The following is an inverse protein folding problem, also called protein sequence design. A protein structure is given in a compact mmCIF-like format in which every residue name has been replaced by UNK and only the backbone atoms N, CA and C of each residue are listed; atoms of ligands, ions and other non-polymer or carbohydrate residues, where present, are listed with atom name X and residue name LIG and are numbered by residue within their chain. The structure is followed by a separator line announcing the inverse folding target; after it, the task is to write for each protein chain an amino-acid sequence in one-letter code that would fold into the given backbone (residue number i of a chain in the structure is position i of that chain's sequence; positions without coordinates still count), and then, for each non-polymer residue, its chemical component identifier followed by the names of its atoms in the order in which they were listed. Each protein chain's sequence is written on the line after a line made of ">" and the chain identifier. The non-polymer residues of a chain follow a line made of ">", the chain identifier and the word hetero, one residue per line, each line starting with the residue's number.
data_IF_809658960262
#
_entry.id   IF_809658960262
#
_cell.length_a   1.000
_cell.length_b   1.000
_cell.length_c   1.000
_cell.angle_alpha   90.00
_cell.angle_beta   90.00
_cell.angle_gamma   90.00
#
_symmetry.space_group_name_H-M   'P 1'
#
loop_
_entity.id
_entity.type
_entity.pdbx_description
1 polymer ?
#
# COMPACT_ATOMS: atom_id res chain seq x y z
N UNK A 1 -1.94 4.21 7.01
CA UNK A 1 -3.24 5.25 6.44
C UNK A 1 -4.14 3.89 5.81
N UNK A 2 -4.97 4.26 5.89
CA UNK A 2 -6.24 3.28 5.69
C UNK A 2 -6.53 3.60 3.83
N UNK A 3 -6.81 2.94 2.73
CA UNK A 3 -7.46 3.27 1.98
C UNK A 3 -9.03 2.87 1.53
N UNK A 4 -10.04 3.43 1.56
CA UNK A 4 -10.95 2.57 0.96
C UNK A 4 -11.24 1.86 0.28
N UNK A 5 -11.13 0.07 0.45
CA UNK A 5 -11.55 -0.98 -0.33
C UNK A 5 -12.63 -1.57 0.27
N UNK A 6 -13.84 -1.19 0.40
CA UNK A 6 -14.69 -1.30 1.68
C UNK A 6 -16.04 -1.06 0.72
N UNK A 7 -17.50 -1.58 1.47
CA UNK A 7 -18.68 -1.34 0.70
C UNK A 7 -19.06 0.11 1.46
N UNK A 8 -17.94 0.91 2.11
CA UNK A 8 -18.42 1.97 2.77
C UNK A 8 -17.54 3.53 1.56
N UNK A 9 -18.20 4.03 0.74
CA UNK A 9 -17.22 4.80 -0.06
C UNK A 9 -17.01 6.30 0.57
N UNK A 10 -15.83 6.36 1.06
CA UNK A 10 -15.28 7.79 1.66
C UNK A 10 -15.41 9.03 0.92
N UNK A 11 -16.55 9.20 0.12
CA UNK A 11 -17.14 10.11 -0.92
C UNK A 11 -17.51 11.81 -0.29
N UNK A 12 -18.38 11.55 0.61
CA UNK A 12 -18.83 12.89 1.27
C UNK A 12 -18.21 13.10 2.73
N UNK A 13 -18.23 14.37 3.42
CA UNK A 13 -17.99 14.83 4.23
C UNK A 13 -18.87 14.11 5.77
N UNK A 14 -20.08 13.38 5.60
CA UNK A 14 -20.70 12.66 6.39
C UNK A 14 -19.88 11.13 7.03
N UNK A 15 -19.75 10.70 6.05
CA UNK A 15 -18.95 9.39 6.06
C UNK A 15 -17.32 9.74 6.41
N UNK A 16 -17.10 10.93 5.99
CA UNK A 16 -15.31 11.06 6.34
C UNK A 16 -15.17 11.67 8.34
N UNK A 17 -16.32 11.90 8.05
CA UNK A 17 -16.70 12.36 9.65
C UNK A 17 -16.61 11.48 10.51
N UNK A 18 -17.84 10.32 9.98
CA UNK A 18 -17.76 8.96 10.85
C UNK A 18 -16.50 8.31 10.38
N UNK A 19 -16.00 8.54 9.74
CA UNK A 19 -14.17 7.31 9.73
C UNK A 19 -13.16 8.14 10.71
N UNK A 20 -12.93 9.34 10.51
CA UNK A 20 -12.15 10.32 11.75
C UNK A 20 -12.74 9.66 12.91
N UNK A 21 -14.24 9.65 13.31
CA UNK A 21 -14.33 9.48 14.69
C UNK A 21 -14.00 7.86 15.48
N UNK A 22 -14.42 7.27 14.17
CA UNK A 22 -13.95 5.66 14.33
C UNK A 22 -12.66 5.60 14.45
N UNK A 23 -11.81 6.25 13.92
CA UNK A 23 -10.05 5.59 14.00
C UNK A 23 -9.95 6.31 15.35
N UNK A 24 -10.47 7.29 15.64
CA UNK A 24 -9.67 7.78 17.49
C UNK A 24 -10.12 6.30 18.70
N UNK A 25 -11.25 5.20 18.11
CA UNK A 25 -11.10 4.34 19.03
C UNK A 25 -9.96 3.02 18.84
N UNK A 26 -8.90 3.10 18.01
CA UNK A 26 -8.22 1.95 17.65
C UNK A 26 -6.79 2.13 18.84
N UNK A 27 -5.84 1.35 18.71
CA UNK A 27 -4.77 0.94 19.80
C UNK A 27 -3.52 1.80 19.11
N UNK A 28 -3.72 1.90 17.69
CA UNK A 28 -2.24 3.10 17.27
C UNK A 28 -3.92 4.06 16.23
N UNK A 29 -3.23 5.32 16.02
CA UNK A 29 -3.45 6.72 15.04
C UNK A 29 -3.70 6.03 13.46
N UNK A 30 -4.82 6.24 13.36
CA UNK A 30 -5.48 5.93 12.05
C UNK A 30 -6.17 7.32 10.66
N UNK A 31 -5.07 7.05 10.04
CA UNK A 31 -5.62 8.43 9.06
C UNK A 31 -6.37 7.71 7.99
N UNK A 32 -7.19 8.56 7.71
CA UNK A 32 -8.39 7.67 6.53
C UNK A 32 -8.11 8.86 5.64
N UNK A 33 -8.26 8.45 3.84
CA UNK A 33 -8.10 8.82 2.77
C UNK A 33 -9.87 8.90 2.25
N UNK A 34 -10.18 9.87 1.63
CA UNK A 34 -11.25 10.43 0.92
C UNK A 34 -11.32 9.83 -0.38
N UNK A 35 -12.16 9.44 -1.66
CA UNK A 35 -12.47 9.26 -2.53
C UNK A 35 -12.22 10.77 -3.31
N UNK A 36 -11.89 10.55 -4.69
CA UNK A 36 -11.50 12.30 -5.27
C UNK A 36 -12.76 12.07 -5.83
N UNK A 37 -13.62 11.12 -6.26
CA UNK A 37 -14.96 11.05 -6.88
C UNK A 37 -16.01 10.28 -5.80
N UNK A 38 -16.99 11.03 -6.47
CA UNK A 38 -18.68 10.12 -5.83
C UNK A 38 -18.64 8.55 -6.45
N UNK A 39 -18.96 8.11 -5.66
CA UNK A 39 -18.74 7.01 -5.84
C UNK A 39 -18.13 5.68 -6.38
N UNK A 40 -16.82 6.81 -6.29
CA UNK A 40 -15.38 5.81 -6.71
C UNK A 40 -15.43 5.34 -7.99
N UNK A 41 -16.53 6.16 -9.28
CA UNK A 41 -16.46 5.36 -10.77
C UNK A 41 -15.89 6.82 -11.67
N UNK A 42 -14.88 7.87 -10.95
CA UNK A 42 -14.54 8.48 -12.14
C UNK A 42 -15.31 9.11 -12.69
N UNK A 43 -16.62 9.76 -12.48
CA UNK A 43 -17.50 10.14 -13.40
C UNK A 43 -17.79 11.96 -12.99
N UNK A 44 -17.90 12.00 -11.78
CA UNK A 44 -17.94 13.64 -10.45
C UNK A 44 -17.26 13.50 -9.67
N UNK A 45 -16.23 14.79 -9.30
CA UNK A 45 -15.53 15.06 -7.92
C UNK A 45 -16.14 15.19 -6.82
N UNK A 46 -15.65 13.96 -5.97
CA UNK A 46 -16.32 14.60 -4.82
C UNK A 46 -15.92 15.77 -4.13
N UNK A 47 -16.60 16.23 -2.52
CA UNK A 47 -16.41 17.62 -2.28
C UNK A 47 -15.75 17.80 -1.34
N UNK A 48 -14.04 17.74 -2.56
CA UNK A 48 -12.77 17.89 -1.74
C UNK A 48 -12.32 18.25 -0.55
N UNK A 49 -12.98 20.31 -1.29
CA UNK A 49 -12.90 20.60 -0.27
C UNK A 49 -13.72 20.86 0.86
N UNK A 50 -14.64 20.80 1.29
CA UNK A 50 -15.26 20.54 2.60
C UNK A 50 -14.94 19.18 3.08
N UNK A 51 -14.31 17.95 2.57
CA UNK A 51 -14.11 16.94 3.48
C UNK A 51 -12.13 17.42 3.76
N UNK A 52 -11.62 17.89 3.04
CA UNK A 52 -10.38 18.75 3.26
C UNK A 52 -10.38 19.61 5.17
N UNK A 53 -11.76 20.01 4.85
CA UNK A 53 -12.03 21.40 5.83
C UNK A 53 -12.13 20.34 7.87
N UNK A 54 -12.56 19.31 7.39
CA UNK A 54 -13.11 18.15 8.24
C UNK A 54 -11.55 17.43 8.80
N UNK A 55 -10.29 17.49 8.24
CA UNK A 55 -9.05 17.26 8.29
C UNK A 55 -8.61 15.64 7.84
N UNK A 56 -9.49 15.48 6.38
CA UNK A 56 -8.94 15.21 5.31
C UNK A 56 -8.04 15.43 4.39
N UNK A 57 -6.89 14.75 4.66
CA UNK A 57 -5.99 14.82 3.78
C UNK A 57 -5.01 14.46 2.72
N UNK A 58 -5.55 13.13 2.60
CA UNK A 58 -5.19 12.26 1.12
C UNK A 58 -6.62 11.61 0.56
N UNK A 59 -6.82 11.49 -0.43
CA UNK A 59 -7.99 11.21 -1.73
C UNK A 59 -7.30 10.01 -2.54
N UNK A 60 -7.80 9.39 -2.63
CA UNK A 60 -7.66 8.34 -4.11
C UNK A 60 -7.86 8.66 -5.31
N UNK A 61 -7.02 8.14 -6.02
CA UNK A 61 -8.15 8.76 -7.52
C UNK A 61 -8.28 7.18 -7.88
N UNK A 62 -9.37 7.37 -7.97
CA UNK A 62 -10.57 5.93 -8.58
C UNK A 62 -10.79 6.10 -9.71
N UNK A 63 -10.93 4.20 -10.37
CA UNK A 63 -11.33 3.94 -11.63
C UNK A 63 -10.08 4.34 -12.49
N UNK A 64 -9.81 4.00 -14.05
CA UNK A 64 -9.11 3.78 -14.38
C UNK A 64 -8.80 5.46 -15.22
N UNK A 65 -7.68 5.54 -15.03
CA UNK A 65 -7.08 7.45 -15.31
C UNK A 65 -7.04 7.54 -16.53
N UNK A 66 -6.78 6.36 -17.35
CA UNK A 66 -6.24 6.43 -18.80
C UNK A 66 -8.00 6.50 -19.31
N UNK A 67 -8.76 6.37 -18.81
CA UNK A 67 -11.01 6.73 -19.35
C UNK A 67 -11.03 7.98 -18.65
N UNK A 68 -10.57 8.97 -18.35
CA UNK A 68 -10.87 10.04 -18.33
C UNK A 68 -9.56 10.97 -17.85
N UNK A 69 -8.80 11.42 -18.23
CA UNK A 69 -7.85 12.22 -17.93
C UNK A 69 -8.03 13.65 -17.94
N UNK A 70 -9.35 13.64 -18.07
CA UNK A 70 -9.93 15.30 -18.05
C UNK A 70 -10.48 15.71 -16.29
N UNK A 71 -11.05 14.47 -16.12
CA UNK A 71 -11.64 14.69 -14.44
C UNK A 71 -10.20 14.69 -13.67
N UNK A 72 -9.55 13.35 -14.37
CA UNK A 72 -8.12 13.48 -13.39
C UNK A 72 -7.57 14.71 -13.16
N UNK A 73 -7.39 15.28 -14.48
CA UNK A 73 -6.47 16.75 -14.42
C UNK A 73 -7.43 17.60 -13.44
N UNK A 74 -8.57 17.65 -13.87
CA UNK A 74 -9.30 18.97 -12.80
C UNK A 74 -9.28 18.40 -11.20
N UNK A 75 -9.19 17.05 -10.90
CA UNK A 75 -8.92 17.02 -9.81
C UNK A 75 -7.38 17.20 -8.96
N UNK A 76 -6.72 16.99 -9.98
CA UNK A 76 -5.20 17.44 -9.56
C UNK A 76 -5.02 19.02 -9.65
N UNK A 77 -5.63 19.62 -10.46
CA UNK A 77 -5.35 21.23 -10.30
C UNK A 77 -5.72 21.59 -8.78
N UNK A 78 -7.39 21.44 -8.62
CA UNK A 78 -8.46 21.57 -7.47
C UNK A 78 -7.64 21.05 -6.28
N UNK A 79 -7.10 19.15 -6.39
CA UNK A 79 -6.01 19.40 -4.86
C UNK A 79 -4.93 20.11 -4.12
N UNK A 80 -4.15 20.77 -5.25
CA UNK A 80 -3.25 21.82 -5.03
C UNK A 80 -3.90 23.28 -3.95
N UNK A 81 -5.28 23.44 -4.64
CA UNK A 81 -5.67 25.04 -3.60
C UNK A 81 -5.54 24.33 -2.31
N UNK A 82 -6.25 23.27 -1.75
CA UNK A 82 -6.23 22.57 -0.17
C UNK A 82 -4.96 21.73 0.14
N UNK A 83 -3.98 21.39 -0.23
CA UNK A 83 -2.40 20.83 -0.01
C UNK A 83 -3.10 19.38 0.02
N UNK A 84 -4.24 18.78 -0.63
CA UNK A 84 -4.37 17.46 -0.60
C UNK A 84 -3.24 16.71 -1.50
N UNK A 85 -3.29 15.49 -0.89
CA UNK A 85 -2.14 14.43 -1.61
C UNK A 85 -2.81 13.71 -2.30
N UNK A 86 -2.67 13.19 -3.45
CA UNK A 86 -3.46 12.39 -3.68
C UNK A 86 -3.17 11.10 -4.07
N UNK A 87 -3.54 10.20 -3.63
CA UNK A 87 -3.09 8.62 -3.89
C UNK A 87 -3.83 7.65 -5.01
N UNK A 88 -2.61 7.47 -5.56
CA UNK A 88 -2.99 6.21 -6.78
C UNK A 88 -2.56 5.37 -6.76
N UNK A 89 -3.67 3.46 -6.84
CA UNK A 89 -3.30 2.36 -6.62
C UNK A 89 -3.56 2.05 -7.87
N UNK A 90 -2.51 0.79 -8.55
CA UNK A 90 -2.70 0.58 -10.15
C UNK A 90 -4.77 0.05 -9.74
N UNK A 91 -5.20 0.17 -10.94
CA UNK A 91 -6.57 -0.10 -11.29
C UNK A 91 -6.99 -0.82 -12.11
N UNK A 92 -7.91 -1.80 -12.20
CA UNK A 92 -7.69 -2.18 -12.94
C UNK A 92 -8.70 -1.64 -14.29
N UNK A 93 -7.90 -0.94 -15.23
CA UNK A 93 -8.16 -0.45 -16.44
C UNK A 93 -8.27 -1.12 -17.50
N UNK A 94 -8.61 -0.70 -18.67
CA UNK A 94 -8.94 -1.77 -20.04
C UNK A 94 -7.79 -2.41 -20.22
N UNK A 95 -7.08 -2.35 -19.82
CA UNK A 95 -5.54 -3.44 -20.27
C UNK A 95 -5.54 -4.83 -18.81
N UNK A 96 -6.02 -4.63 -18.11
CA UNK A 96 -6.23 -5.69 -16.61
C UNK A 96 -7.39 -6.29 -16.37
N UNK A 97 -8.76 -5.47 -17.37
CA UNK A 97 -10.26 -5.46 -16.39
C UNK A 97 -10.06 -7.48 -15.86
N UNK A 98 -9.70 -8.39 -16.71
CA UNK A 98 -10.65 -9.63 -16.63
C UNK A 98 -8.93 -10.37 -16.11
N UNK A 99 -8.09 -9.75 -15.87
CA UNK A 99 -6.95 -10.25 -15.61
C UNK A 99 -6.51 -10.52 -14.06
N UNK A 100 -6.02 -12.16 -13.84
CA UNK A 100 -5.93 -12.22 -12.38
C UNK A 100 -4.51 -12.77 -11.92
N UNK A 101 -3.55 -12.45 -12.48
CA UNK A 101 -2.53 -13.04 -12.40
C UNK A 101 -1.74 -11.83 -13.82
N UNK A 102 -0.36 -12.22 -13.43
CA UNK A 102 0.69 -11.36 -14.43
C UNK A 102 0.50 -12.35 -15.81
N UNK A 103 0.62 -11.31 -16.60
CA UNK A 103 0.70 -11.94 -18.48
C UNK A 103 2.04 -12.31 -18.40
N UNK A 104 2.35 -13.74 -18.63
CA UNK A 104 3.52 -14.23 -19.24
C UNK A 104 3.61 -15.51 -19.37
N UNK A 105 4.61 -16.07 -19.19
CA UNK A 105 4.76 -18.03 -19.20
C UNK A 105 3.61 -18.68 -18.73
N UNK A 106 4.02 -18.15 -17.58
CA UNK A 106 2.87 -18.92 -16.33
C UNK A 106 1.75 -18.84 -16.66
N UNK A 107 0.70 -17.70 -16.73
CA UNK A 107 0.13 -17.57 -17.25
C UNK A 107 -0.87 -17.89 -18.80
N UNK A 108 -0.27 -17.97 -19.51
CA UNK A 108 -0.21 -18.95 -20.77
C UNK A 108 -0.16 -20.43 -20.38
N UNK A 109 0.50 -20.91 -19.78
CA UNK A 109 0.28 -22.38 -19.43
C UNK A 109 -0.39 -23.20 -18.64
N UNK A 110 -1.18 -21.71 -17.79
CA UNK A 110 -2.27 -22.08 -17.33
C UNK A 110 -3.37 -22.09 -17.55
N UNK A 111 -3.54 -21.43 -18.92
CA UNK A 111 -4.74 -20.96 -19.34
C UNK A 111 -5.24 -19.86 -18.65
N UNK A 112 -4.80 -18.91 -17.81
CA UNK A 112 -5.29 -18.18 -17.09
C UNK A 112 -5.51 -17.03 -17.85
N UNK A 113 -6.16 -15.72 -17.59
CA UNK A 113 -5.60 -14.50 -18.43
C UNK A 113 -4.82 -13.91 -17.28
N UNK A 114 -4.03 -13.44 -17.94
CA UNK A 114 -2.88 -12.70 -17.52
C UNK A 114 -3.29 -10.96 -17.40
N UNK A 115 -2.74 -10.19 -16.48
CA UNK A 115 -2.23 -8.88 -16.54
C UNK A 115 -1.11 -8.35 -16.88
N UNK A 116 -1.08 -7.56 -18.06
CA UNK A 116 0.51 -7.39 -18.57
C UNK A 116 1.12 -6.27 -17.73
N UNK A 117 2.22 -6.20 -17.86
CA UNK A 117 3.16 -5.16 -17.08
C UNK A 117 2.93 -3.71 -17.29
N UNK A 118 2.69 -3.67 -18.76
CA UNK A 118 2.67 -2.43 -19.43
C UNK A 118 1.06 -1.68 -18.67
N UNK A 119 0.26 -2.20 -18.59
CA UNK A 119 -1.14 -1.57 -18.20
C UNK A 119 -0.81 -0.84 -16.73
N UNK A 120 0.00 -1.26 -15.59
CA UNK A 120 0.68 -0.01 -14.56
C UNK A 120 1.56 1.11 -15.35
N UNK A 121 2.57 0.52 -16.24
CA UNK A 121 3.44 1.78 -16.49
C UNK A 121 2.89 2.74 -17.50
N UNK A 122 1.81 2.65 -18.44
CA UNK A 122 1.15 3.63 -18.91
C UNK A 122 -0.19 4.54 -18.04
N UNK A 123 -0.22 3.51 -16.89
CA UNK A 123 -1.05 4.22 -16.07
C UNK A 123 -0.14 5.56 -15.17
N UNK A 124 1.04 5.12 -14.94
CA UNK A 124 1.51 5.40 -13.90
C UNK A 124 2.30 6.62 -15.06
N UNK A 125 2.83 6.29 -16.07
CA UNK A 125 3.14 7.69 -16.85
C UNK A 125 2.18 8.68 -17.53
N UNK A 126 1.25 8.58 -17.35
CA UNK A 126 0.02 9.36 -17.45
C UNK A 126 -0.27 10.33 -16.10
N UNK A 127 0.23 9.66 -15.27
CA UNK A 127 -0.20 10.42 -13.70
C UNK A 127 0.84 11.89 -13.45
N UNK A 128 2.20 11.15 -14.17
CA UNK A 128 3.37 12.11 -13.91
C UNK A 128 3.54 13.23 -15.20
N UNK A 129 3.40 13.09 -15.97
CA UNK A 129 3.18 13.74 -17.01
C UNK A 129 1.36 15.20 -16.44
N UNK A 130 0.88 14.24 -16.10
CA UNK A 130 -0.31 15.63 -15.71
C UNK A 130 0.45 15.85 -13.75
N UNK A 131 0.97 15.30 -13.52
CA UNK A 131 1.38 15.91 -11.86
C UNK A 131 2.13 16.72 -12.28
N UNK A 132 3.22 17.06 -13.66
CA UNK A 132 4.32 17.75 -13.97
C UNK A 132 3.42 19.05 -14.74
N UNK A 133 2.14 18.81 -15.35
CA UNK A 133 1.62 19.77 -15.77
C UNK A 133 0.68 20.45 -14.65
N UNK A 134 0.31 19.83 -13.33
CA UNK A 134 -0.30 20.69 -12.79
C UNK A 134 0.21 20.76 -11.25
N UNK A 135 1.21 20.40 -10.81
CA UNK A 135 1.93 20.79 -10.13
C UNK A 135 1.43 19.68 -9.15
N UNK A 136 0.45 19.18 -8.89
CA UNK A 136 -0.56 18.38 -7.98
C UNK A 136 0.64 17.21 -7.32
N UNK A 137 0.71 17.27 -6.12
CA UNK A 137 1.06 16.47 -4.95
C UNK A 137 0.83 14.60 -4.93
N UNK A 138 1.47 14.03 -5.32
CA UNK A 138 0.78 12.33 -5.95
C UNK A 138 1.64 11.28 -5.18
N UNK A 139 0.88 10.48 -4.62
CA UNK A 139 1.89 9.23 -3.90
C UNK A 139 1.47 7.88 -5.36
N UNK A 140 2.15 7.29 -5.49
CA UNK A 140 2.02 5.79 -6.42
C UNK A 140 1.86 4.94 -5.33
N UNK A 141 0.62 3.91 -5.33
CA UNK A 141 0.33 3.20 -4.24
C UNK A 141 0.52 1.55 -4.70
N UNK A 142 1.53 0.86 -4.13
CA UNK A 142 1.79 -0.95 -4.52
C UNK A 142 2.41 -0.50 -5.84
N UNK A 143 3.45 -0.13 -6.21
CA UNK A 143 4.13 -0.43 -7.70
C UNK A 143 4.30 -1.60 -7.64
N UNK A 144 4.86 -2.15 -8.57
CA UNK A 144 4.75 -3.84 -9.03
C UNK A 144 5.64 -3.98 -9.96
N UNK A 145 6.53 -2.66 -10.91
CA UNK A 145 7.30 -2.97 -11.75
C UNK A 145 8.18 -1.90 -11.85
N UNK A 146 9.57 -2.34 -12.17
CA UNK A 146 10.83 -1.54 -12.35
C UNK A 146 10.73 -0.52 -13.08
N UNK A 147 10.14 -0.86 -14.62
CA UNK A 147 9.63 0.33 -14.87
C UNK A 147 9.22 1.34 -14.76
N UNK A 148 7.91 1.74 -13.81
CA UNK A 148 7.20 2.20 -13.25
C UNK A 148 8.13 2.88 -11.47
N UNK A 149 9.05 2.42 -11.73
CA UNK A 149 9.44 3.07 -10.56
C UNK A 149 10.88 3.68 -11.43
N UNK A 150 11.35 3.55 -12.73
CA UNK A 150 11.98 4.45 -13.13
C UNK A 150 11.31 5.88 -13.83
N UNK A 151 9.82 5.64 -14.26
CA UNK A 151 8.68 6.49 -14.89
C UNK A 151 8.62 7.37 -13.99
N UNK A 152 9.13 7.02 -12.21
CA UNK A 152 8.27 8.22 -11.15
C UNK A 152 9.35 8.84 -11.17
N UNK A 153 11.15 7.96 -11.01
CA UNK A 153 11.92 9.19 -11.06
C UNK A 153 12.49 9.81 -11.94
N UNK A 154 12.10 9.24 -13.13
CA UNK A 154 12.25 10.76 -14.30
C UNK A 154 11.47 11.56 -13.87
N UNK A 155 10.31 11.15 -13.44
CA UNK A 155 9.17 12.90 -13.23
C UNK A 155 9.92 13.40 -12.31
N UNK A 156 10.25 12.92 -11.18
CA UNK A 156 10.93 13.82 -9.37
C UNK A 156 12.03 13.95 -10.52
N UNK A 157 13.15 13.94 -11.03
CA UNK A 157 14.00 14.27 -12.15
C UNK A 157 13.26 15.65 -12.71
N UNK A 158 12.17 15.65 -13.26
CA UNK A 158 12.03 16.65 -13.80
C UNK A 158 10.89 17.60 -13.24
N UNK A 159 10.60 17.43 -11.88
CA UNK A 159 10.29 18.60 -10.88
C UNK A 159 8.67 18.02 -10.34
N UNK A 160 8.62 16.94 -10.90
CA UNK A 160 6.93 16.44 -10.43
C UNK A 160 6.88 16.35 -9.13
N UNK A 161 5.68 16.51 -8.21
CA UNK A 161 6.09 15.83 -6.53
C UNK A 161 5.09 14.80 -6.04
N UNK A 162 6.30 13.79 -6.61
CA UNK A 162 5.39 12.53 -6.73
C UNK A 162 6.69 11.16 -5.93
N UNK A 163 5.90 10.39 -5.12
CA UNK A 163 6.46 9.53 -4.48
C UNK A 163 5.96 8.04 -4.70
N UNK A 164 6.77 7.44 -4.98
CA UNK A 164 5.86 5.59 -4.63
C UNK A 164 6.33 4.51 -3.44
N UNK A 165 4.83 4.18 -3.32
CA UNK A 165 5.49 2.71 -2.65
C UNK A 165 5.69 1.36 -3.34
N UNK A 166 6.13 0.26 -2.22
CA UNK A 166 6.19 -1.12 -2.72
C UNK A 166 5.18 -2.32 -2.35
N UNK A 167 4.97 -3.44 -1.79
CA UNK A 167 4.43 -4.02 -1.06
C UNK A 167 5.42 -5.04 -0.83
N UNK A 168 5.56 -5.99 0.24
CA UNK A 168 6.71 -7.17 0.66
C UNK A 168 6.69 -8.12 -0.56
N UNK A 169 5.40 -8.50 -0.61
CA UNK A 169 4.53 -9.70 -1.33
C UNK A 169 5.29 -9.27 -2.96
N UNK A 170 5.59 -8.30 -3.68
CA UNK A 170 6.40 -7.64 -4.85
C UNK A 170 8.31 -8.22 -5.04
N UNK A 171 8.94 -7.85 -3.89
CA UNK A 171 9.66 -7.90 -4.09
C UNK A 171 10.52 -9.62 -3.05
N UNK A 172 9.42 -10.41 -2.63
CA UNK A 172 9.67 -11.50 -2.18
C UNK A 172 9.52 -12.48 -2.81
N UNK A 173 7.97 -12.40 -3.54
CA UNK A 173 7.21 -13.83 -3.93
C UNK A 173 7.23 -13.49 -5.47
N UNK A 174 7.41 -14.11 -6.09
CA UNK A 174 7.14 -14.89 -8.16
C UNK A 174 5.72 -15.08 -8.15
N UNK A 175 5.59 -15.15 -9.53
CA UNK A 175 4.33 -15.46 -10.08
C UNK A 175 4.31 -17.51 -10.28
N UNK A 176 5.63 -17.93 -9.96
CA UNK A 176 5.50 -19.42 -10.16
C UNK A 176 4.93 -19.93 -8.83
N UNK A 177 4.41 -19.19 -7.65
CA UNK A 177 3.47 -19.17 -6.51
C UNK A 177 2.20 -19.62 -6.58
N UNK A 178 1.66 -19.42 -7.97
CA UNK A 178 0.35 -19.17 -8.75
C UNK A 178 0.03 -20.32 -9.14
N UNK A 179 1.32 -21.30 -9.70
CA UNK A 179 0.98 -22.78 -10.13
C UNK A 179 0.56 -23.61 -9.03
N UNK A 180 0.25 -23.59 -8.25
CA UNK A 180 -0.50 -24.04 -6.91
C UNK A 180 -2.15 -23.88 -7.06
N UNK A 181 -2.51 -22.93 -7.71
CA UNK A 181 -4.03 -22.25 -7.98
C UNK A 181 -3.98 -21.89 -6.60
N UNK A 182 -3.58 -21.47 -5.34
CA UNK A 182 -3.92 -21.30 -4.30
C UNK A 182 -3.92 -19.49 -4.18
N UNK A 183 -5.29 -19.33 -3.82
CA UNK A 183 -5.58 -17.57 -3.70
C UNK A 183 -5.24 -17.26 -2.94
N UNK A 184 -3.58 -17.35 -1.81
CA UNK A 184 -3.29 -16.69 -0.90
C UNK A 184 -2.23 -16.14 -1.85
N UNK A 185 -1.96 -16.44 -3.13
CA UNK A 185 -1.22 -15.86 -3.66
C UNK A 185 -1.93 -15.18 -5.25
N UNK A 186 -3.00 -14.41 -4.93
CA UNK A 186 -3.76 -13.47 -5.52
C UNK A 186 -3.65 -12.51 -5.04
N UNK A 187 -3.05 -11.11 -5.57
CA UNK A 187 -2.23 -10.08 -4.92
C UNK A 187 -3.34 -9.08 -6.33
N UNK A 188 -3.28 -7.47 -5.71
CA UNK A 188 -3.13 -6.74 -7.25
C UNK A 188 -2.17 -5.46 -6.28
N UNK A 189 -1.25 -4.94 -7.17
CA UNK A 189 -0.91 -5.72 -8.50
C UNK A 189 -0.50 -7.10 -8.35
N UNK A 190 -0.60 -7.92 -9.64
CA UNK A 190 -0.07 -9.01 -9.53
C UNK A 190 1.57 -9.60 -9.28
N UNK A 191 1.38 -10.31 -8.26
CA UNK A 191 2.94 -11.25 -8.54
C UNK A 191 3.61 -10.96 -9.57
N UNK A 192 4.94 -10.88 -10.12
CA UNK A 192 5.67 -11.00 -10.93
C UNK A 192 6.35 -11.85 -11.12
N UNK A 193 7.19 -12.09 -12.25
CA UNK A 193 8.51 -13.08 -12.27
C UNK A 193 9.49 -13.01 -11.75
N UNK A 194 10.21 -13.57 -11.39
CA UNK A 194 11.56 -13.52 -10.64
C UNK A 194 12.84 -12.22 -11.54
N UNK A 195 13.05 -12.47 -12.71
CA UNK A 195 13.46 -11.18 -13.04
C UNK A 195 13.03 -9.50 -12.89
N UNK A 196 11.43 -9.53 -12.88
CA UNK A 196 11.44 -8.46 -12.31
C UNK A 196 11.64 -8.15 -10.96
N UNK A 197 11.49 -8.95 -9.91
CA UNK A 197 11.98 -8.99 -8.30
C UNK A 197 13.21 -8.81 -8.59
N UNK A 198 14.20 -9.12 -9.23
CA UNK A 198 15.64 -8.63 -9.33
C UNK A 198 16.29 -7.07 -9.37
N UNK A 199 15.20 -6.97 -10.18
CA UNK A 199 14.93 -5.10 -11.27
C UNK A 199 14.64 -4.23 -10.30
N UNK A 200 13.40 -4.44 -9.45
CA UNK A 200 12.54 -4.24 -8.44
C UNK A 200 14.14 -4.22 -7.09
N UNK A 201 14.29 -5.10 -6.71
CA UNK A 201 15.41 -4.67 -5.81
C UNK A 201 16.62 -4.13 -6.10
N UNK A 202 17.17 -4.25 -7.46
CA UNK A 202 18.34 -3.00 -7.87
C UNK A 202 17.80 -1.54 -7.45
N UNK A 203 16.58 -1.30 -7.57
CA UNK A 203 16.02 -0.10 -7.94
C UNK A 203 15.25 0.16 -6.15
N UNK A 204 15.62 -0.18 -5.44
CA UNK A 204 15.37 -0.06 -4.13
C UNK A 204 15.15 1.09 -3.57
N UNK A 205 16.21 1.90 -4.07
CA UNK A 205 16.75 3.01 -2.76
C UNK A 205 15.76 4.27 -4.00
N UNK A 206 15.03 3.81 -4.94
CA UNK A 206 14.35 4.79 -5.61
C UNK A 206 12.87 4.58 -5.00
N UNK A 207 12.56 4.12 -4.46
CA UNK A 207 11.34 3.79 -3.77
C UNK A 207 11.43 4.55 -2.39
N UNK A 208 10.17 5.10 -2.19
CA UNK A 208 10.04 6.00 -0.99
C UNK A 208 9.46 5.35 0.15
N UNK A 209 8.77 4.47 0.07
CA UNK A 209 8.20 3.44 1.48
C UNK A 209 8.08 2.35 0.61
N UNK A 210 7.63 1.38 2.29
CA UNK A 210 7.28 0.02 1.87
C UNK A 210 5.91 -0.10 2.37
N UNK A 211 4.97 -0.02 1.78
CA UNK A 211 3.79 -0.46 2.43
C UNK A 211 3.24 -1.71 3.08
N UNK A 212 2.06 -2.31 3.90
CA UNK A 212 2.27 -3.65 4.33
C UNK A 212 1.30 -4.20 3.26
N UNK A 213 1.02 -4.05 2.30
CA UNK A 213 -0.44 -4.16 1.17
C UNK A 213 -0.94 -5.52 2.25
N UNK A 214 -1.73 -5.08 3.16
CA UNK A 214 -2.58 -5.49 4.21
C UNK A 214 -4.13 -5.50 3.31
N UNK A 215 -4.43 -6.54 2.66
CA UNK A 215 -6.38 -6.36 2.61
C UNK A 215 -6.62 -7.82 2.46
N UNK A 216 -7.35 -7.89 3.94
CA UNK A 216 -7.60 -8.77 4.09
C UNK A 216 -8.91 -9.46 3.71
N UNK A 217 -9.49 -10.45 3.56
CA UNK A 217 -10.13 -11.09 3.16
C UNK A 217 -10.66 -12.65 4.12
N UNK A 218 -12.34 -12.28 4.53
CA UNK A 218 -12.87 -13.73 5.12
C UNK A 218 -12.07 -15.54 4.23
N UNK A 219 -11.74 -15.77 5.25
CA UNK A 219 -11.09 -17.29 4.99
C UNK A 219 -12.14 -17.93 3.76
N UNK A 220 -13.35 -18.44 3.88
CA UNK A 220 -13.94 -18.85 3.32
C UNK A 220 -13.91 -18.52 1.14
N UNK A 221 -13.81 -16.98 1.46
CA UNK A 221 -13.50 -15.95 0.01
C UNK A 221 -12.27 -16.64 -0.82
N UNK A 222 -11.31 -16.66 0.44
CA UNK A 222 -10.09 -16.80 -0.11
C UNK A 222 -9.80 -18.85 -0.40
N UNK A 223 -10.81 -19.27 -0.03
CA UNK A 223 -11.10 -20.84 -0.05
C UNK A 223 -11.33 -21.14 -1.39
N UNK A 224 -12.23 -20.19 -2.62
CA UNK A 224 -12.45 -20.52 -3.70
C UNK A 224 -11.75 -21.08 -4.66
N UNK A 225 -12.00 -21.10 -5.85
CA UNK A 225 -11.16 -20.87 -7.28
C UNK A 225 -10.45 -20.19 -7.76
N UNK A 226 -8.67 -20.21 -7.82
CA UNK A 226 -8.08 -19.17 -7.86
C UNK A 226 -8.96 -17.81 -9.01
N UNK A 227 -9.46 -18.23 -9.85
CA UNK A 227 -10.47 -16.90 -10.95
C UNK A 227 -11.39 -15.84 -9.67
N UNK A 228 -11.79 -16.50 -9.02
CA UNK A 228 -13.32 -16.47 -8.16
C UNK A 228 -12.73 -15.44 -6.95
N UNK A 229 -11.52 -16.26 -6.36
CA UNK A 229 -11.20 -15.47 -5.22
C UNK A 229 -10.82 -14.39 -5.68
N UNK A 230 -11.47 -13.27 -4.57
CA UNK A 230 -10.20 -11.74 -4.22
C UNK A 230 -9.10 -11.70 -4.37
N UNK A 231 -8.79 -10.37 -5.05
CA UNK A 231 -7.52 -9.99 -4.88
C UNK A 231 -6.91 -9.80 -3.40
N UNK A 232 -6.32 -10.24 -2.45
CA UNK A 232 -5.37 -9.27 -1.37
C UNK A 232 -4.51 -10.60 -0.15
N UNK A 233 -3.90 -9.86 0.26
CA UNK A 233 -3.31 -11.10 1.66
C UNK A 233 -3.65 -9.83 2.72
N UNK A 234 -3.43 -10.85 4.08
CA UNK A 234 -2.92 -9.98 5.56
C UNK A 234 -1.32 -9.67 5.37
N UNK A 235 -0.73 -8.70 5.59
CA UNK A 235 0.65 -8.59 5.64
C UNK A 235 0.99 -7.53 6.66
N UNK A 236 0.34 -7.08 7.99
CA UNK A 236 1.02 -6.27 8.71
C UNK A 236 2.02 -6.61 9.47
N UNK A 237 2.02 -7.93 9.76
CA UNK A 237 2.82 -8.33 10.69
C UNK A 237 4.01 -9.09 9.74
N UNK A 238 3.85 -9.40 9.05
CA UNK A 238 5.03 -9.84 7.92
C UNK A 238 5.98 -9.03 7.27
N UNK A 239 5.58 -7.63 7.25
CA UNK A 239 5.97 -6.41 6.68
C UNK A 239 7.60 -6.07 6.68
N UNK A 240 7.78 -5.88 8.17
CA UNK A 240 9.68 -5.65 8.27
C UNK A 240 10.02 -6.95 7.84
N UNK A 241 9.80 -8.18 8.62
CA UNK A 241 9.97 -9.58 8.77
C UNK A 241 10.53 -9.75 7.01
N UNK A 242 9.67 -9.47 6.63
CA UNK A 242 9.90 -10.01 4.66
C UNK A 242 11.06 -9.14 3.93
N UNK A 243 10.90 -7.39 4.54
CA UNK A 243 11.92 -6.52 4.10
C UNK A 243 13.49 -6.83 4.96
N UNK A 244 13.42 -7.40 5.71
CA UNK A 244 14.68 -7.51 6.77
C UNK A 244 15.27 -8.98 5.92
N UNK A 245 14.72 -9.97 5.83
CA UNK A 245 15.19 -11.36 4.83
C UNK A 245 15.09 -10.98 3.22
N UNK A 246 14.47 -10.07 2.99
CA UNK A 246 14.46 -10.21 1.23
C UNK A 246 15.26 -9.43 0.68
N UNK A 247 15.29 -7.93 1.26
CA UNK A 247 15.85 -6.93 0.93
C UNK A 247 17.82 -7.24 1.30
N UNK A 248 18.57 -6.60 0.87
CA UNK A 248 19.94 -6.78 1.07
C UNK A 248 20.96 -5.29 1.13
N UNK A 249 19.79 -4.44 1.84
CA UNK A 249 20.27 -2.98 2.37
C UNK A 249 20.47 -2.76 3.79
N UNK A 250 21.17 -1.96 4.19
CA UNK A 250 21.38 -1.34 6.04
C UNK A 250 19.81 -1.66 6.31
N UNK A 251 19.87 -2.05 7.62
CA UNK A 251 18.79 -1.66 8.85
C UNK A 251 17.88 -0.63 8.48
N UNK A 252 19.16 0.51 8.50
CA UNK A 252 18.60 2.07 8.45
C UNK A 252 17.86 2.57 7.35
N UNK A 253 17.81 1.59 6.31
CA UNK A 253 17.02 1.69 5.25
C UNK A 253 15.78 1.23 5.01
N UNK A 254 16.15 -0.17 5.49
CA UNK A 254 14.76 -1.00 5.62
C UNK A 254 13.62 0.37 6.69
N UNK A 255 14.23 1.05 7.84
CA UNK A 255 13.38 1.58 8.53
C UNK A 255 13.32 2.89 8.15
N UNK A 256 13.82 3.24 7.35
CA UNK A 256 13.71 4.91 6.45
C UNK A 256 12.39 4.87 5.08
N UNK A 257 12.28 3.17 4.85
CA UNK A 257 11.13 3.00 4.00
C UNK A 257 9.77 2.34 4.84
N UNK A 258 10.57 1.52 5.62
CA UNK A 258 8.77 1.52 6.61
C UNK A 258 8.56 2.51 7.61
N UNK A 259 8.63 3.29 8.05
CA UNK A 259 8.74 4.23 9.11
C UNK A 259 8.76 6.04 8.85
N UNK A 260 9.82 6.24 8.65
CA UNK A 260 10.49 7.81 8.37
C UNK A 260 9.78 8.40 7.23
N UNK A 261 10.15 7.47 6.08
CA UNK A 261 9.31 8.34 4.84
C UNK A 261 8.27 8.36 5.00
N UNK A 262 7.60 7.34 5.31
CA UNK A 262 5.95 7.20 4.98
C UNK A 262 5.14 8.21 6.04
N UNK A 263 6.19 8.44 7.56
CA UNK A 263 5.54 9.25 8.42
C UNK A 263 5.62 10.71 7.46
N UNK A 264 6.65 11.44 6.60
CA UNK A 264 7.15 12.36 6.36
C UNK A 264 6.18 12.72 4.80
N UNK A 265 5.91 11.73 4.13
CA UNK A 265 4.96 11.64 3.20
C UNK A 265 3.64 11.93 3.66
N UNK A 266 2.95 11.35 4.93
CA UNK A 266 1.62 11.81 5.67
C UNK A 266 2.23 12.57 6.31
N UNK A 267 2.99 13.55 6.30
CA UNK A 267 3.02 14.76 7.38
C UNK A 267 2.38 14.54 8.53
N UNK A 268 2.86 13.49 9.07
CA UNK A 268 3.29 13.24 10.65
C UNK A 268 4.18 12.95 11.72
N UNK A 269 5.58 13.51 10.82
CA UNK A 269 7.02 12.76 10.89
C UNK A 269 7.56 13.64 12.41
N UNK A 270 6.59 15.12 12.69
CA UNK A 270 6.54 15.67 13.98
C UNK A 270 6.30 14.80 15.09
N UNK A 271 5.46 13.64 15.36
CA UNK A 271 4.84 13.10 16.02
C UNK A 271 5.51 11.19 16.13
N UNK A 272 5.76 10.86 14.54
CA UNK A 272 6.05 9.52 14.00
C UNK A 272 7.33 9.33 13.16
N UNK A 273 8.20 10.46 13.19
CA UNK A 273 9.51 10.62 12.45
C UNK A 273 10.51 9.64 13.18
N UNK A 274 11.64 8.84 13.01
CA UNK A 274 12.78 8.37 13.15
C UNK A 274 13.80 9.38 14.50
N UNK A 275 13.27 9.91 15.05
CA UNK A 275 14.13 10.57 16.39
C UNK A 275 13.84 10.55 17.45
N UNK A 276 14.21 9.81 18.69
CA UNK A 276 14.29 9.55 20.07
C UNK A 276 14.96 10.18 20.80
N UNK A 277 14.12 11.77 20.61
CA UNK A 277 13.82 13.32 21.39
C UNK A 277 13.42 12.99 22.40
N UNK A 278 13.92 13.52 23.55
CA UNK A 278 13.18 14.21 24.86
C UNK A 278 12.23 14.96 24.02
N UNK A 279 10.71 14.82 25.08
CA UNK A 279 9.58 15.39 24.68
C UNK A 279 8.54 15.46 23.72
N UNK A 280 9.21 14.16 23.03
CA UNK A 280 8.29 13.44 21.58
C UNK A 280 7.18 12.76 22.17
N UNK A 281 6.24 12.11 21.56
CA UNK A 281 5.63 11.04 21.90
C UNK A 281 6.32 9.59 21.59
N UNK A 282 5.67 8.51 22.88
CA UNK A 282 6.82 7.51 22.11
C UNK A 282 6.20 6.85 22.00
N UNK A 283 6.22 6.88 20.07
CA UNK A 283 5.94 5.87 19.53
C UNK A 283 7.19 4.68 18.64
N UNK A 284 6.85 3.16 19.79
CA UNK A 284 8.48 2.89 19.43
C UNK A 284 8.23 1.09 19.22
N UNK A 285 8.91 0.64 18.29
CA UNK A 285 8.90 -0.68 18.07
C UNK A 285 10.56 -0.97 18.39
N UNK A 286 10.39 -2.42 19.14
CA UNK A 286 11.20 -2.47 19.58
C UNK A 286 11.24 -4.50 19.00
N UNK A 287 12.34 -5.06 18.45
CA UNK A 287 12.09 -6.15 17.17
C UNK A 287 14.06 -6.68 17.47
N UNK A 288 14.15 -7.62 17.00
CA UNK A 288 15.31 -8.67 17.27
C UNK A 288 15.07 -8.72 15.46
N UNK A 289 16.58 -7.79 14.83
CA UNK A 289 16.36 -7.93 13.49
C UNK A 289 17.16 -9.54 13.15
N UNK A 290 17.63 -10.41 13.97
CA UNK A 290 18.94 -11.59 13.34
C UNK A 290 17.14 -13.00 13.90
N UNK A 291 16.31 -12.47 14.70
CA UNK A 291 15.39 -13.59 15.09
C UNK A 291 14.59 -14.09 14.34
N UNK A 292 15.04 -15.34 13.83
CA UNK A 292 14.21 -16.22 12.76
C UNK A 292 12.83 -16.76 13.53
N UNK A 293 11.33 -16.00 12.66
CA UNK A 293 10.24 -16.78 13.01
C UNK A 293 9.67 -17.67 11.94
N UNK A 294 8.54 -18.53 11.59
CA UNK A 294 8.15 -18.95 10.90
C UNK A 294 6.63 -18.33 10.90
N UNK A 295 6.06 -17.85 9.89
CA UNK A 295 4.72 -17.22 9.49
C UNK A 295 4.04 -18.07 9.44
N UNK A 296 2.59 -17.96 10.41
CA UNK A 296 1.64 -18.73 10.93
C UNK A 296 0.60 -17.97 10.71
N UNK A 297 -0.59 -17.88 9.55
CA UNK A 297 -1.65 -16.83 9.08
C UNK A 297 -2.31 -16.91 10.67
N UNK A 298 -2.77 -18.46 11.11
CA UNK A 298 -3.61 -18.07 12.29
C UNK A 298 -3.09 -17.74 13.49
N UNK A 299 -1.82 -17.58 13.91
CA UNK A 299 -1.17 -16.89 15.13
C UNK A 299 -1.55 -15.56 15.03
N UNK A 300 -1.90 -15.19 13.46
CA UNK A 300 -1.27 -13.77 13.76
C UNK A 300 -2.89 -12.78 14.29
N UNK A 301 -2.41 -11.60 14.34
CA UNK A 301 -3.46 -11.04 15.28
C UNK A 301 -4.89 -10.23 14.54
N UNK A 302 -4.60 -10.67 12.94
CA UNK A 302 -5.58 -10.00 11.55
C UNK A 302 -6.68 -10.93 12.19
N UNK A 303 -8.14 -10.16 12.09
CA UNK A 303 -9.23 -11.30 11.81
C UNK A 303 -9.07 -11.87 10.83
N UNK A 304 -8.52 -12.21 9.88
CA UNK A 304 -8.55 -13.23 9.01
C UNK A 304 -7.10 -13.88 8.51
N UNK A 305 -6.99 -15.23 8.28
CA UNK A 305 -5.97 -15.89 8.13
C UNK A 305 -4.79 -15.83 6.92
N UNK A 306 -5.30 -15.55 5.97
CA UNK A 306 -5.00 -15.99 4.47
C UNK A 306 -3.64 -15.05 4.39
N UNK A 307 -2.49 -15.83 4.67
CA UNK A 307 -1.00 -14.75 4.04
C UNK A 307 -0.65 -15.09 3.08
N UNK A 308 -0.14 -14.87 1.88
CA UNK A 308 0.86 -15.06 0.94
C UNK A 308 2.33 -15.50 1.57
N UNK A 309 2.62 -15.28 2.96
CA UNK A 309 3.85 -15.70 3.29
C UNK A 309 3.97 -16.80 4.20
N UNK A 310 2.53 -17.62 4.79
CA UNK A 310 2.54 -18.86 4.94
C UNK A 310 2.89 -19.41 4.80
N UNK A 311 4.08 -20.57 6.22
CA UNK A 311 5.17 -21.08 6.44
C UNK A 311 6.36 -20.96 5.96
N UNK A 312 6.77 -19.27 5.71
CA UNK A 312 8.24 -19.44 5.33
C UNK A 312 8.57 -18.45 6.36
N UNK A 313 10.05 -18.80 6.12
CA UNK A 313 10.95 -18.38 7.41
C UNK A 313 11.11 -16.99 7.20
N UNK A 314 11.11 -15.58 8.43
CA UNK A 314 11.56 -14.79 8.19
C UNK A 314 12.40 -14.06 9.04
N UNK A 315 13.05 -13.13 9.10
CA UNK A 315 13.95 -12.74 10.12
C UNK A 315 13.37 -11.61 10.47
N UNK A 316 13.57 -10.75 11.88
CA UNK A 316 12.94 -9.92 12.52
C UNK A 316 11.82 -9.81 13.22
N UNK A 317 12.26 -10.30 14.77
CA UNK A 317 11.00 -10.27 15.67
C UNK A 317 10.87 -9.31 16.54
N UNK A 318 9.13 -8.54 16.01
CA UNK A 318 8.42 -7.45 17.05
C UNK A 318 8.30 -8.12 18.59
N UNK A 319 8.97 -7.66 19.60
CA UNK A 319 8.91 -7.86 20.97
C UNK A 319 8.12 -6.84 21.52
N UNK A 320 8.15 -5.95 21.16
CA UNK A 320 7.21 -4.63 21.92
C UNK A 320 6.85 -3.30 21.29
N UNK A 321 5.58 -2.91 21.02
CA UNK A 321 5.64 -1.51 20.58
C UNK A 321 4.37 -0.76 21.49
N UNK A 322 5.18 0.24 21.23
CA UNK A 322 4.48 1.57 21.96
C UNK A 322 3.77 2.48 21.33
N UNK A 323 2.63 2.95 21.97
CA UNK A 323 1.79 4.09 21.23
C UNK A 323 1.50 5.02 22.47
N UNK A 324 1.71 6.22 21.86
CA UNK A 324 2.10 7.20 22.91
C UNK A 324 2.57 7.31 24.17
N UNK A 325 3.73 6.43 24.38
CA UNK A 325 4.15 6.10 25.74
C UNK A 325 3.33 4.59 26.24
N UNK A 326 2.33 4.33 25.49
CA UNK A 326 1.31 2.81 26.01
C UNK A 326 2.11 1.76 25.77
N UNK A 327 2.22 0.72 26.23
CA UNK A 327 2.82 -0.66 25.84
C UNK A 327 1.37 -1.22 25.29
N UNK A 328 1.67 -0.93 23.68
CA UNK A 328 -0.02 -1.92 22.88
C UNK A 328 0.37 -3.27 22.76
N UNK A 329 2.01 -3.68 22.64
CA UNK A 329 2.54 -4.67 22.52
C UNK A 329 3.78 -5.47 23.38
N UNK A 330 3.42 -6.57 24.16
CA UNK A 330 4.54 -7.02 24.65
C UNK A 330 4.36 -8.45 24.68
N UNK A 331 6.10 -8.72 24.63
CA UNK A 331 6.86 -10.05 23.89
C UNK A 331 5.72 -10.90 23.05
N UNK A 332 5.69 -9.98 21.77
CA UNK A 332 4.79 -10.18 20.51
C UNK A 332 3.24 -10.08 20.59
N UNK A 333 2.66 -10.19 22.19
CA UNK A 333 1.39 -10.26 22.28
C UNK A 333 0.61 -8.87 22.32
N UNK A 334 -0.40 -8.70 22.24
CA UNK A 334 -1.10 -7.25 22.15
C UNK A 334 -1.77 -7.58 23.42
N UNK A 335 -1.38 -6.35 23.96
CA UNK A 335 -2.12 -5.75 25.74
C UNK A 335 -3.60 -5.81 25.31
N UNK A 336 -4.25 -5.43 25.90
CA UNK A 336 -6.13 -5.28 26.42
C UNK A 336 -5.04 -3.98 27.79
N UNK A 337 -5.40 -2.90 26.76
CA UNK A 337 -5.09 -1.18 27.45
C UNK A 337 -6.33 -0.98 28.47
N UNK A 338 -7.59 -1.46 28.17
CA UNK A 338 -8.86 -1.02 29.04
C UNK A 338 -8.95 0.37 27.89
N UNK A 339 -10.34 0.00 27.24
CA UNK A 339 -10.79 1.35 26.84
C UNK A 339 -11.44 2.08 27.66
#
# INVERSE_FOLDING_TARGET
>A
MTVPDSHVVNDNPNTAKALIDLSKQGLCEVITAGESTITGNGAAMSPLGEMSDLGVKFFTITGSPSTDLETTRRIMEYSQKYGIKLLFGSSKGLLSQDGVMNEGAVSSQLGILGIPKVAEQIEVFQLCQLALLTGADLHFQQISTSRSIQIIAEAKIEGASVTCEISPHHFSLDESLVRSFNARYKVFPPLRNSEEIELIKQQITSVDAIATGHRPHPDHLKDQAFADAPFGTIGFETSLGAAITNLQIPISEILNLLSWTPAEIAGIADTHGGNLLAGRPANLTVFDPDAAWTVEGKKMSSACSVTAFENMELKGLVSHTLVDGKLVVMDGTIQDIGK
#
